data_IF_113932978690
#
_entry.id   IF_113932978690
#
_cell.length_a   1.000
_cell.length_b   1.000
_cell.length_c   1.000
_cell.angle_alpha   90.00
_cell.angle_beta   90.00
_cell.angle_gamma   90.00
#
_symmetry.space_group_name_H-M   'P 1'
#
loop_
_entity.id
_entity.type
_entity.pdbx_description
1 polymer ?
#
# COMPACT_ATOMS: atom_id res chain seq x y z
N UNK A 1 -6.27 11.35 -0.09
CA UNK A 1 -6.64 10.63 1.13
C UNK A 1 -6.27 9.60 1.48
N UNK A 2 -6.45 9.35 2.75
CA UNK A 2 -5.76 7.92 3.79
C UNK A 2 -6.89 6.53 3.24
N UNK A 3 -6.15 5.87 3.10
CA UNK A 3 -6.65 4.79 2.65
C UNK A 3 -7.54 3.74 3.83
N UNK A 4 -7.30 4.52 4.96
CA UNK A 4 -7.92 4.31 6.20
C UNK A 4 -8.77 5.67 6.43
N UNK A 5 -9.67 5.87 6.71
CA UNK A 5 -10.81 7.25 6.95
C UNK A 5 -11.91 6.24 7.51
N UNK A 6 -12.34 7.81 8.76
CA UNK A 6 -13.99 7.80 9.09
C UNK A 6 -14.80 8.30 8.02
N UNK A 7 -15.91 7.31 7.96
CA UNK A 7 -16.97 7.76 6.65
C UNK A 7 -18.27 7.45 8.04
N UNK A 8 -19.09 8.48 8.30
CA UNK A 8 -20.45 8.35 9.05
C UNK A 8 -20.12 7.91 9.89
N UNK A 9 -19.00 7.84 11.09
CA UNK A 9 -18.68 7.44 12.27
C UNK A 9 -18.07 6.05 12.37
N UNK A 10 -17.68 5.61 11.03
CA UNK A 10 -17.04 3.91 10.82
C UNK A 10 -15.67 4.35 10.57
N UNK A 11 -14.68 3.58 11.16
CA UNK A 11 -13.18 3.78 10.28
C UNK A 11 -13.48 2.44 8.99
N UNK A 12 -13.07 2.97 8.18
CA UNK A 12 -13.14 2.44 7.30
C UNK A 12 -11.36 2.03 6.23
N UNK A 13 -11.53 0.76 6.05
CA UNK A 13 -10.04 0.10 4.98
C UNK A 13 -11.05 0.46 4.01
N UNK A 14 -10.61 1.03 3.17
CA UNK A 14 -10.63 1.47 1.34
C UNK A 14 -12.12 1.93 1.65
N UNK A 15 -13.08 0.49 0.83
CA UNK A 15 -14.58 0.38 0.29
C UNK A 15 -15.58 -0.39 1.78
N UNK A 16 -14.62 -1.14 2.75
CA UNK A 16 -14.91 -1.50 3.55
C UNK A 16 -15.15 -1.21 5.20
N UNK A 17 -15.86 -1.28 5.76
CA UNK A 17 -15.80 -0.82 7.27
C UNK A 17 -14.92 -1.84 8.19
N UNK A 18 -14.05 -1.29 8.95
CA UNK A 18 -13.73 -2.41 10.00
C UNK A 18 -13.89 -3.60 10.38
N UNK A 19 -15.42 -2.81 11.17
CA UNK A 19 -16.15 -3.63 11.84
C UNK A 19 -16.43 -4.88 11.06
N UNK A 20 -17.34 -4.89 9.52
CA UNK A 20 -17.94 -5.85 8.82
C UNK A 20 -16.54 -6.87 8.75
N UNK A 21 -15.37 -6.60 8.57
CA UNK A 21 -14.09 -7.62 8.42
C UNK A 21 -13.84 -8.03 9.62
N UNK A 22 -14.24 -7.19 11.14
CA UNK A 22 -14.08 -8.40 12.17
C UNK A 22 -14.99 -9.18 12.30
N UNK A 23 -16.47 -9.11 12.12
CA UNK A 23 -17.03 -9.91 12.40
C UNK A 23 -17.70 -10.73 11.23
N UNK A 24 -16.71 -10.94 9.99
CA UNK A 24 -16.30 -12.25 9.31
C UNK A 24 -15.19 -12.79 9.88
N UNK A 25 -13.74 -12.14 10.23
CA UNK A 25 -12.74 -12.90 10.22
C UNK A 25 -12.20 -12.96 11.96
N UNK A 26 -12.92 -12.54 12.88
CA UNK A 26 -13.04 -12.41 14.41
C UNK A 26 -11.42 -11.38 14.83
N UNK A 27 -11.48 -11.54 16.00
CA UNK A 27 -9.81 -9.98 16.37
C UNK A 27 -9.15 -11.60 17.07
N UNK A 28 -7.33 -10.92 17.28
CA UNK A 28 -7.09 -9.69 16.77
C UNK A 28 -7.12 -10.13 15.20
N UNK A 29 -7.04 -9.31 14.40
CA UNK A 29 -6.62 -9.18 12.57
C UNK A 29 -6.07 -8.15 12.39
N UNK A 30 -5.01 -8.58 11.54
CA UNK A 30 -4.16 -7.12 10.94
C UNK A 30 -5.15 -7.02 9.46
N UNK A 31 -5.20 -5.50 9.25
CA UNK A 31 -5.72 -5.56 7.77
C UNK A 31 -4.89 -4.60 7.07
N UNK A 32 -4.86 -4.70 5.59
CA UNK A 32 -3.72 -4.35 5.23
C UNK A 32 -4.64 -3.39 3.87
N UNK A 33 -4.06 -2.23 3.51
CA UNK A 33 -4.83 -2.00 2.04
C UNK A 33 -3.63 -1.66 0.85
N UNK A 34 -4.36 -2.58 0.08
CA UNK A 34 -3.51 -2.73 -1.65
C UNK A 34 -3.37 -1.76 -2.21
N UNK A 35 -4.13 -0.59 -2.19
CA UNK A 35 -3.96 0.17 -2.54
C UNK A 35 -3.00 1.49 -2.32
N UNK A 36 -2.58 1.31 -0.62
CA UNK A 36 -1.96 1.89 -0.34
C UNK A 36 -0.47 1.33 -0.35
N UNK A 37 0.06 -0.19 -0.39
CA UNK A 37 1.34 -1.06 -1.47
C UNK A 37 1.08 -0.11 -2.14
N UNK A 38 0.69 -0.17 -2.88
CA UNK A 38 0.47 -0.17 -4.70
C UNK A 38 1.08 1.47 -4.76
N UNK A 39 -0.04 2.68 -3.66
CA UNK A 39 0.57 3.91 -4.11
C UNK A 39 1.80 4.53 -3.33
N UNK A 40 2.51 3.94 -2.70
CA UNK A 40 3.62 3.89 -2.05
C UNK A 40 4.81 3.31 -2.72
N UNK A 41 4.83 2.18 -3.10
CA UNK A 41 5.67 1.72 -3.97
C UNK A 41 6.01 2.35 -5.66
N UNK A 42 4.31 2.97 -6.21
CA UNK A 42 4.60 3.66 -7.53
C UNK A 42 5.15 5.02 -6.93
N UNK A 43 4.91 5.84 -5.82
CA UNK A 43 5.69 6.88 -5.39
C UNK A 43 7.38 6.80 -5.48
N UNK A 44 8.07 5.75 -5.02
CA UNK A 44 9.44 5.43 -5.05
C UNK A 44 10.12 5.24 -6.52
N UNK A 45 9.22 4.57 -7.23
CA UNK A 45 9.44 4.23 -9.02
C UNK A 45 8.75 5.36 -9.61
N UNK A 46 8.41 6.44 -9.27
CA UNK A 46 7.91 7.69 -9.98
C UNK A 46 8.97 8.75 -9.94
N UNK A 47 9.34 8.46 -8.56
CA UNK A 47 10.68 9.47 -7.96
C UNK A 47 11.76 9.55 -8.70
N UNK A 48 12.75 7.94 -8.69
CA UNK A 48 13.64 7.45 -9.66
C UNK A 48 13.45 7.68 -10.72
N UNK A 49 12.15 7.85 -11.88
CA UNK A 49 12.21 7.85 -13.24
C UNK A 49 12.00 9.17 -13.30
N UNK A 50 12.04 10.34 -12.25
CA UNK A 50 12.00 11.96 -12.47
C UNK A 50 13.25 12.22 -12.46
N UNK A 51 14.42 11.58 -12.17
CA UNK A 51 15.70 12.29 -12.04
C UNK A 51 15.85 12.16 -13.67
N UNK A 52 15.63 13.51 -14.32
CA UNK A 52 16.18 13.98 -15.63
C UNK A 52 17.51 14.26 -16.10
N UNK A 53 18.71 13.68 -15.35
CA UNK A 53 19.52 14.16 -15.66
C UNK A 53 20.04 13.23 -16.71
N UNK A 54 19.80 12.22 -17.22
CA UNK A 54 19.33 11.46 -18.42
C UNK A 54 18.51 10.76 -18.89
N UNK A 55 17.55 11.37 -19.98
CA UNK A 55 16.39 11.04 -20.50
C UNK A 55 16.70 9.45 -21.25
N UNK A 56 17.60 8.90 -21.00
CA UNK A 56 18.02 7.44 -21.25
C UNK A 56 18.07 6.69 -20.26
N UNK A 57 17.73 7.15 -19.28
CA UNK A 57 18.02 6.34 -18.15
C UNK A 57 16.51 6.01 -17.50
N UNK A 58 15.36 6.04 -18.27
CA UNK A 58 14.11 6.02 -17.61
C UNK A 58 13.49 4.62 -17.11
N UNK A 59 13.42 4.12 -16.04
CA UNK A 59 13.63 2.08 -15.79
C UNK A 59 14.44 1.76 -15.70
N UNK A 60 16.00 2.45 -15.41
CA UNK A 60 17.20 1.69 -15.12
C UNK A 60 16.87 1.72 -13.72
N UNK A 61 16.40 1.90 -12.61
CA UNK A 61 16.31 2.06 -11.39
C UNK A 61 15.33 1.06 -10.96
N UNK A 62 15.83 0.14 -9.79
CA UNK A 62 15.14 -1.28 -9.39
C UNK A 62 15.22 -0.93 -7.64
N UNK A 63 13.39 -1.18 -7.51
CA UNK A 63 12.72 -1.04 -6.14
C UNK A 63 12.73 -2.27 -5.34
N UNK A 64 13.55 -3.03 -5.18
CA UNK A 64 13.71 -3.82 -4.18
C UNK A 64 13.14 -3.52 -2.80
N UNK A 65 11.82 -4.39 -2.51
CA UNK A 65 11.06 -4.48 -1.21
C UNK A 65 12.39 -5.47 -0.58
N UNK A 66 12.09 -4.86 0.99
CA UNK A 66 12.91 -5.22 2.40
C UNK A 66 12.27 -6.33 2.43
N UNK A 67 11.73 -7.20 2.47
CA UNK A 67 10.71 -8.97 2.49
C UNK A 67 11.23 -8.72 4.02
N UNK A 68 11.98 -8.35 5.24
CA UNK A 68 11.98 -8.61 6.38
C UNK A 68 10.62 -7.89 6.88
N UNK A 69 10.45 -6.47 6.32
CA UNK A 69 9.46 -5.50 6.33
C UNK A 69 7.76 -6.73 7.36
N UNK A 70 7.56 -6.83 5.62
CA UNK A 70 6.44 -8.15 5.77
C UNK A 70 6.48 -9.27 4.65
N UNK A 71 6.60 -10.48 4.70
CA UNK A 71 6.96 -11.37 3.93
C UNK A 71 5.74 -12.50 3.90
N UNK A 72 4.81 -11.50 4.34
CA UNK A 72 3.03 -12.06 3.82
C UNK A 72 3.26 -12.11 2.69
N UNK A 73 2.44 -13.83 1.96
CA UNK A 73 2.46 -13.77 0.57
C UNK A 73 1.24 -13.26 -0.53
N UNK A 74 0.54 -12.90 0.62
CA UNK A 74 -0.97 -11.87 0.00
C UNK A 74 -0.40 -10.59 -0.61
N UNK A 75 1.16 -9.86 0.37
CA UNK A 75 1.89 -8.77 -0.03
C UNK A 75 2.74 -8.94 -1.01
N UNK A 76 3.41 -9.98 -1.29
CA UNK A 76 4.50 -9.99 -2.18
C UNK A 76 3.52 -10.15 -3.21
#
# INVERSE_FOLDING_TARGET
>A
MSEFYYQNNQLMAEQLSLASIVEQVGTPTYVYSKKALETHYLAYRDALDADTSSAEKKGEHLVCYAVKANSNLGVL
#
